data_IF_253585681726
#
_entry.id   IF_253585681726
#
_cell.length_a   1.000
_cell.length_b   1.000
_cell.length_c   1.000
_cell.angle_alpha   90.00
_cell.angle_beta   90.00
_cell.angle_gamma   90.00
#
_symmetry.space_group_name_H-M   'P 1'
#
loop_
_entity.id
_entity.type
_entity.pdbx_description
1 polymer ?
#
# COMPACT_ATOMS: atom_id res chain seq x y z
N UNK A 1 -12.93 -23.84 31.52
CA UNK A 1 -12.43 -24.14 30.82
C UNK A 1 -10.50 -23.41 30.90
N UNK A 2 -9.98 -23.92 31.43
CA UNK A 2 -8.36 -23.22 31.69
C UNK A 2 -7.63 -23.29 30.14
N UNK A 3 -7.96 -21.30 30.27
CA UNK A 3 -6.96 -21.36 28.94
C UNK A 3 -5.58 -21.28 28.91
N UNK A 4 -4.69 -21.83 28.43
CA UNK A 4 -3.61 -22.23 28.36
C UNK A 4 -2.72 -20.33 27.48
N UNK A 5 -2.06 -20.01 29.02
CA UNK A 5 -1.41 -18.58 28.52
C UNK A 5 -0.73 -18.45 27.49
N UNK A 6 -0.67 -18.65 26.42
CA UNK A 6 0.68 -18.59 25.23
C UNK A 6 1.39 -17.39 25.37
N UNK A 7 2.70 -17.68 26.02
CA UNK A 7 3.59 -16.53 26.28
C UNK A 7 4.11 -15.70 25.14
N UNK A 8 3.54 -14.92 24.43
CA UNK A 8 3.62 -13.98 23.91
C UNK A 8 4.57 -13.01 24.31
N UNK A 9 5.84 -12.65 23.82
CA UNK A 9 7.12 -11.60 23.92
C UNK A 9 7.00 -11.40 22.66
N UNK A 10 6.91 -9.86 23.08
CA UNK A 10 7.17 -8.50 22.03
C UNK A 10 8.48 -8.39 21.17
N UNK A 11 8.51 -8.22 20.09
CA UNK A 11 10.10 -8.21 19.60
C UNK A 11 10.25 -6.66 19.04
N UNK A 12 11.32 -5.55 19.28
CA UNK A 12 11.42 -4.94 19.20
C UNK A 12 12.02 -4.74 17.65
N UNK A 13 11.43 -3.55 16.98
CA UNK A 13 12.08 -3.33 15.67
C UNK A 13 13.56 -3.24 15.42
N UNK A 14 13.94 -3.91 14.15
CA UNK A 14 15.55 -3.19 14.26
C UNK A 14 15.34 -3.07 12.59
N UNK A 15 16.23 -1.78 13.05
CA UNK A 15 16.45 -0.60 11.62
C UNK A 15 17.48 -1.38 11.36
N UNK A 16 17.76 -0.46 9.71
CA UNK A 16 19.02 -0.83 8.74
C UNK A 16 20.12 -1.27 9.47
N UNK A 17 20.32 0.12 10.38
CA UNK A 17 21.67 0.09 10.86
C UNK A 17 21.55 -0.94 12.00
N UNK A 18 20.90 -1.55 12.24
CA UNK A 18 21.16 -2.84 13.32
C UNK A 18 20.86 -2.48 14.95
N UNK A 19 20.20 -0.96 14.71
CA UNK A 19 19.69 -0.44 16.34
C UNK A 19 18.61 -1.30 16.38
N UNK A 20 17.79 -1.62 17.62
CA UNK A 20 16.97 -2.29 18.22
C UNK A 20 16.06 -0.83 18.79
N UNK A 21 14.25 -0.53 18.28
CA UNK A 21 13.81 0.57 19.02
C UNK A 21 13.66 0.18 20.20
N UNK A 22 13.73 0.68 21.50
CA UNK A 22 13.40 -0.06 22.87
C UNK A 22 11.87 0.18 23.07
N UNK A 23 11.38 1.30 21.99
CA UNK A 23 9.76 1.69 22.37
C UNK A 23 8.91 0.92 21.56
N UNK A 24 8.29 -0.23 22.14
CA UNK A 24 7.24 -0.89 21.75
C UNK A 24 6.07 0.05 21.43
N UNK A 25 6.06 1.04 20.19
CA UNK A 25 5.17 1.40 20.17
C UNK A 25 4.00 1.13 19.26
N UNK A 26 2.79 1.29 18.89
CA UNK A 26 1.88 0.36 17.87
C UNK A 26 2.30 1.73 16.11
N UNK A 27 2.34 2.71 16.45
CA UNK A 27 2.65 3.46 15.74
C UNK A 27 3.94 3.74 14.21
N UNK A 28 3.95 3.10 13.85
CA UNK A 28 5.05 2.60 13.16
C UNK A 28 5.35 4.42 11.97
N UNK A 29 6.93 4.65 12.24
CA UNK A 29 7.50 5.74 11.33
C UNK A 29 7.46 4.93 10.14
N UNK A 30 7.32 5.95 8.49
CA UNK A 30 7.22 5.21 7.70
C UNK A 30 8.87 5.10 7.00
N UNK A 31 9.30 3.96 6.24
CA UNK A 31 10.43 3.91 6.26
C UNK A 31 11.15 4.71 4.96
N UNK A 32 12.12 5.65 5.03
CA UNK A 32 12.20 6.20 4.01
C UNK A 32 12.82 5.61 2.69
N UNK A 33 12.89 4.22 2.42
CA UNK A 33 12.99 3.49 1.79
C UNK A 33 11.82 3.40 0.96
N UNK A 34 10.66 3.35 1.54
CA UNK A 34 9.29 3.90 0.78
C UNK A 34 9.21 3.88 -0.03
N UNK A 35 9.42 5.11 0.05
CA UNK A 35 9.87 6.65 -0.92
C UNK A 35 10.23 6.08 -2.18
N UNK A 36 11.87 5.98 -2.25
CA UNK A 36 12.66 5.36 -2.74
C UNK A 36 11.89 4.23 -3.97
N UNK A 37 11.29 3.66 -3.22
CA UNK A 37 11.02 2.46 -4.13
C UNK A 37 9.75 2.72 -4.65
N UNK A 38 8.63 3.54 -4.02
CA UNK A 38 7.68 4.36 -4.92
C UNK A 38 8.21 4.90 -6.29
N UNK A 39 9.24 5.76 -5.94
CA UNK A 39 9.20 6.52 -7.33
C UNK A 39 9.98 5.66 -8.15
N UNK A 40 10.77 4.39 -8.13
CA UNK A 40 11.12 3.51 -8.58
C UNK A 40 10.44 2.59 -9.57
N UNK A 41 9.20 2.55 -8.94
CA UNK A 41 8.08 1.77 -9.35
C UNK A 41 6.99 2.60 -10.40
N UNK A 42 6.83 3.78 -9.57
CA UNK A 42 6.62 4.72 -10.66
C UNK A 42 6.99 5.36 -12.64
N UNK A 43 8.59 5.34 -12.08
CA UNK A 43 9.40 5.39 -13.23
C UNK A 43 8.63 4.58 -13.97
N UNK A 44 8.40 3.38 -13.85
CA UNK A 44 8.50 1.82 -14.94
C UNK A 44 7.27 1.83 -15.42
N UNK A 45 6.18 2.23 -14.89
CA UNK A 45 4.98 2.72 -14.27
C UNK A 45 4.46 4.00 -15.80
N UNK A 46 5.09 4.47 -15.67
CA UNK A 46 5.12 5.70 -16.28
C UNK A 46 5.55 5.84 -17.97
N UNK A 47 6.28 4.54 -18.62
CA UNK A 47 6.69 4.20 -19.57
C UNK A 47 5.94 4.06 -20.40
N UNK A 48 4.43 2.86 -19.89
CA UNK A 48 3.91 2.71 -20.76
C UNK A 48 1.87 2.23 -20.00
N UNK A 49 1.12 3.25 -20.35
CA UNK A 49 -0.04 3.35 -19.93
C UNK A 49 -0.91 2.20 -19.62
N UNK A 50 -0.64 1.09 -20.24
CA UNK A 50 -1.09 0.02 -20.08
C UNK A 50 -0.59 -0.86 -18.91
N UNK A 51 0.72 -0.85 -18.56
CA UNK A 51 1.18 -1.00 -16.79
C UNK A 51 0.30 -0.18 -15.85
N UNK A 52 0.51 1.22 -16.36
CA UNK A 52 -0.58 2.01 -15.15
C UNK A 52 -1.94 1.27 -15.53
N UNK A 53 -2.37 0.78 -16.19
CA UNK A 53 -3.74 0.36 -16.20
C UNK A 53 -4.11 -1.13 -15.32
N UNK A 54 -3.08 -2.14 -15.65
CA UNK A 54 -2.83 -3.46 -15.19
C UNK A 54 -2.63 -3.40 -13.36
N UNK A 55 -2.08 -2.07 -13.33
CA UNK A 55 -1.75 -2.04 -11.66
C UNK A 55 -2.43 -1.41 -11.41
N UNK A 56 -3.87 -0.49 -11.64
CA UNK A 56 -5.18 0.02 -11.14
C UNK A 56 -5.66 -0.77 -10.83
N UNK A 57 -6.01 -1.94 -12.08
CA UNK A 57 -7.04 -3.35 -12.39
C UNK A 57 -6.19 -4.19 -11.08
N UNK A 58 -4.89 -4.43 -10.92
CA UNK A 58 -4.60 -5.23 -9.82
C UNK A 58 -5.00 -4.76 -8.46
N UNK A 59 -4.94 -3.19 -8.03
CA UNK A 59 -4.99 -2.53 -6.94
C UNK A 59 -6.58 -3.15 -6.46
N UNK A 60 -7.64 -2.70 -7.27
CA UNK A 60 -9.16 -2.77 -7.41
C UNK A 60 -8.49 -4.03 -7.20
N UNK A 61 -8.69 -5.20 -7.61
CA UNK A 61 -8.67 -6.46 -7.71
C UNK A 61 -8.69 -7.16 -5.95
N UNK A 62 -7.09 -6.61 -6.06
CA UNK A 62 -6.82 -6.83 -4.10
C UNK A 62 -8.10 -6.45 -3.21
N UNK A 63 -8.42 -4.82 -3.32
CA UNK A 63 -9.19 -4.71 -2.43
C UNK A 63 -10.40 -5.62 -2.14
N UNK A 64 -11.27 -5.65 -3.57
CA UNK A 64 -12.41 -6.95 -4.09
C UNK A 64 -11.99 -7.88 -3.48
N UNK A 65 -10.82 -8.81 -3.23
CA UNK A 65 -10.76 -9.85 -2.95
C UNK A 65 -10.34 -10.17 -1.28
N UNK A 66 -9.93 -8.82 -0.61
CA UNK A 66 -9.84 -9.03 1.07
C UNK A 66 -11.21 -8.38 1.53
N UNK A 67 -12.08 -7.21 0.83
CA UNK A 67 -13.15 -7.59 1.68
C UNK A 67 -14.94 -9.07 1.07
N UNK A 68 -14.09 -9.71 0.38
CA UNK A 68 -14.97 -10.93 0.00
C UNK A 68 -13.89 -12.00 0.85
N UNK A 69 -13.17 -11.94 1.87
CA UNK A 69 -12.43 -13.31 2.84
C UNK A 69 -13.56 -13.63 3.91
N UNK A 70 -13.36 -14.87 3.98
CA UNK A 70 -14.47 -15.18 5.07
C UNK A 70 -14.49 -14.81 6.33
N UNK A 71 -13.21 -15.01 6.74
CA UNK A 71 -12.34 -14.29 7.99
C UNK A 71 -12.50 -12.93 8.23
N UNK A 72 -13.89 -12.11 8.26
CA UNK A 72 -13.93 -10.76 8.04
C UNK A 72 -13.74 -9.94 9.82
N UNK A 73 -13.96 -10.87 10.21
CA UNK A 73 -13.30 -9.85 11.60
C UNK A 73 -11.73 -10.13 11.77
N UNK A 74 -10.36 -10.91 10.91
CA UNK A 74 -9.26 -10.45 11.31
C UNK A 74 -9.35 -9.61 9.93
N UNK A 75 -9.51 -9.88 8.80
CA UNK A 75 -9.58 -9.40 7.83
C UNK A 75 -10.60 -7.69 7.73
N UNK A 76 -10.41 -7.19 8.53
CA UNK A 76 -11.35 -5.45 8.71
C UNK A 76 -11.07 -4.68 7.33
N UNK A 77 -11.38 -4.03 6.66
CA UNK A 77 -11.12 -3.63 5.09
C UNK A 77 -10.96 -2.29 5.76
N UNK A 78 -11.83 -1.91 6.84
CA UNK A 78 -11.64 -0.17 7.46
C UNK A 78 -10.20 -0.27 8.31
N UNK A 79 -10.10 -1.31 9.04
CA UNK A 79 -8.08 -1.47 9.88
C UNK A 79 -7.34 -1.47 8.91
N UNK A 80 -7.47 -1.62 7.72
CA UNK A 80 -6.59 -1.80 6.52
C UNK A 80 -6.21 -0.16 5.83
N UNK A 81 -4.78 -0.40 5.68
CA UNK A 81 -4.09 0.81 5.30
C UNK A 81 -3.71 0.69 3.69
N UNK A 82 -5.28 1.39 3.05
CA UNK A 82 -5.25 1.67 1.50
C UNK A 82 -4.71 2.28 0.82
N UNK A 83 -3.58 3.10 1.93
CA UNK A 83 -2.47 4.60 1.03
C UNK A 83 -1.44 3.40 0.72
N UNK A 84 -1.09 3.20 2.01
CA UNK A 84 0.60 1.88 2.02
C UNK A 84 0.18 0.78 0.50
N UNK A 85 -1.05 0.25 0.90
CA UNK A 85 -0.96 -0.17 -0.71
C UNK A 85 -1.12 0.38 -1.89
N UNK A 86 -1.89 1.45 -1.85
CA UNK A 86 -1.56 2.22 -3.02
C UNK A 86 -0.34 2.65 -3.64
N UNK A 87 0.81 2.70 -2.56
CA UNK A 87 1.99 2.69 -2.63
C UNK A 87 2.76 1.86 -2.95
N UNK A 88 2.48 0.73 -2.47
CA UNK A 88 3.16 -0.49 -3.11
C UNK A 88 2.98 -1.10 -4.37
N UNK A 89 1.50 -0.53 -4.72
CA UNK A 89 1.03 -1.10 -6.36
C UNK A 89 1.86 0.20 -7.08
N UNK A 90 2.53 0.76 -6.63
CA UNK A 90 3.02 2.45 -7.53
C UNK A 90 2.20 2.92 -8.22
N UNK A 91 1.39 3.25 -7.95
CA UNK A 91 -0.01 3.99 -8.53
C UNK A 91 0.23 5.29 -8.83
N UNK A 92 -0.01 5.85 -9.76
CA UNK A 92 0.65 6.90 -10.51
C UNK A 92 -0.67 8.68 -9.76
N UNK A 93 -1.86 7.29 -9.59
CA UNK A 93 -2.84 8.25 -9.43
C UNK A 93 -4.15 7.26 -8.38
N UNK A 94 -4.85 7.88 -7.46
CA UNK A 94 -5.64 6.76 -6.69
C UNK A 94 -6.75 6.88 -7.49
N UNK A 95 -7.59 5.80 -7.07
CA UNK A 95 -8.55 5.54 -8.36
C UNK A 95 -10.13 5.74 -7.66
N UNK A 96 -11.15 6.62 -8.09
CA UNK A 96 -12.21 7.16 -7.11
C UNK A 96 -12.97 5.58 -6.91
N UNK A 97 -12.68 5.54 -6.24
CA UNK A 97 -13.93 3.89 -5.19
C UNK A 97 -14.22 4.20 -4.00
N UNK A 98 -15.60 3.57 -3.24
CA UNK A 98 -16.70 3.92 -2.22
C UNK A 98 -15.43 3.52 -1.35
N UNK A 99 -14.55 2.44 -1.12
CA UNK A 99 -13.74 2.21 -0.18
C UNK A 99 -12.77 2.77 0.64
N UNK A 100 -12.17 3.98 -0.52
CA UNK A 100 -11.33 5.65 -0.56
C UNK A 100 -11.65 6.12 0.01
N UNK A 101 -13.17 6.50 0.13
CA UNK A 101 -13.92 8.10 0.74
C UNK A 101 -13.75 8.19 2.09
N UNK A 102 -13.63 7.07 2.83
CA UNK A 102 -13.27 7.33 4.65
C UNK A 102 -11.46 6.88 4.79
N UNK A 103 -10.97 6.35 3.85
CA UNK A 103 -9.09 6.57 3.97
C UNK A 103 -8.81 7.92 4.10
N UNK A 104 -7.77 7.55 5.17
CA UNK A 104 -6.79 9.12 5.36
C UNK A 104 -6.11 9.36 4.46
N UNK A 105 -6.08 10.22 3.12
CA UNK A 105 -5.09 10.82 2.18
C UNK A 105 -4.33 12.02 2.62
N UNK A 106 -3.52 12.14 4.03
CA UNK A 106 -2.74 12.78 4.12
C UNK A 106 -1.46 11.98 3.82
N UNK A 107 -1.22 11.24 3.96
CA UNK A 107 -0.23 10.81 3.26
C UNK A 107 0.40 10.26 1.72
N UNK A 108 -0.66 10.24 0.96
CA UNK A 108 -0.69 10.51 -0.45
C UNK A 108 -0.50 11.31 -1.32
N UNK A 109 0.94 11.51 -2.15
CA UNK A 109 0.90 12.27 -2.94
C UNK A 109 1.22 11.86 -4.59
N UNK A 110 0.21 12.64 -5.17
CA UNK A 110 -0.19 11.76 -7.06
C UNK A 110 1.20 12.15 -7.52
N UNK A 111 1.53 11.35 -8.62
CA UNK A 111 2.57 11.34 -9.58
C UNK A 111 2.37 12.59 -10.65
N UNK A 112 3.27 13.83 -10.63
CA UNK A 112 3.63 14.64 -11.37
C UNK A 112 3.62 14.04 -12.97
N UNK A 113 2.71 13.40 -13.53
CA UNK A 113 2.39 13.27 -14.69
C UNK A 113 1.66 14.10 -15.61
N UNK A 114 2.27 13.72 -16.69
CA UNK A 114 1.48 14.76 -18.07
C UNK A 114 1.02 13.90 -18.74
N UNK A 115 -0.60 13.71 -18.77
CA UNK A 115 -1.51 12.93 -18.68
C UNK A 115 -1.74 12.78 -20.63
N UNK A 116 -1.47 14.14 -20.96
CA UNK A 116 -1.83 14.24 -22.50
C UNK A 116 -0.36 13.50 -23.09
N UNK A 117 0.62 14.02 -22.58
CA UNK A 117 1.53 12.72 -23.60
C UNK A 117 1.62 11.67 -23.30
N UNK A 118 1.26 10.91 -22.28
CA UNK A 118 1.25 9.26 -21.73
C UNK A 118 -0.04 8.60 -22.35
N UNK A 119 0.91 7.95 -23.64
CA UNK A 119 0.27 7.03 -24.75
C UNK A 119 0.96 5.56 -24.19
N UNK A 120 -0.19 4.52 -24.87
CA UNK A 120 0.36 3.42 -25.14
C UNK A 120 1.35 3.13 -25.56
N UNK A 121 2.55 2.35 -25.25
CA UNK A 121 3.84 1.87 -25.50
C UNK A 121 3.98 1.24 -27.02
N UNK A 122 2.66 0.71 -26.94
CA UNK A 122 2.35 -0.78 -27.67
C UNK A 122 0.77 0.33 -28.61
N UNK A 123 0.69 0.55 -30.11
CA UNK A 123 -0.36 0.99 -30.99
C UNK A 123 -0.81 -0.30 -31.52
N UNK A 124 -1.67 -1.00 -31.05
CA UNK A 124 -2.30 -2.04 -31.48
C UNK A 124 -3.63 -1.51 -32.32
#
# INVERSE_FOLDING_TARGET
MAVRKIPLRLHAYIHADESVTETASSEHEEDPSVNQNLQRTRQQLATDRALNDKAVKAFVSFVRAYSKHEASYIFRVKDLDLVGIAKSFGLLRLPRMPELKGANRETWQDAQIDWDTYAYADKA
#
